data_IF_002966421433
#
_entry.id   IF_002966421433
#
_cell.length_a   1.000
_cell.length_b   1.000
_cell.length_c   1.000
_cell.angle_alpha   90.00
_cell.angle_beta   90.00
_cell.angle_gamma   90.00
#
_symmetry.space_group_name_H-M   'P 1'
#
loop_
_entity.id
_entity.type
_entity.pdbx_description
1 polymer ?
#
# COMPACT_ATOMS: atom_id res chain seq x y z
N UNK A 1 0.39 2.42 21.14
CA UNK A 1 0.70 2.53 20.33
C UNK A 1 1.04 1.60 19.71
N UNK A 2 0.51 1.02 18.44
CA UNK A 2 0.87 -0.46 17.68
C UNK A 2 2.13 -0.13 16.36
N UNK A 3 2.52 -1.15 16.16
CA UNK A 3 3.75 -1.05 15.51
C UNK A 3 4.26 -2.59 14.57
N UNK A 4 4.64 -2.48 13.40
CA UNK A 4 4.86 -3.93 12.64
C UNK A 4 6.00 -3.66 11.35
N UNK A 5 6.80 -4.70 11.97
CA UNK A 5 7.98 -4.87 10.14
C UNK A 5 7.54 -5.00 9.27
N UNK A 6 6.18 -5.37 8.90
CA UNK A 6 5.64 -5.47 7.66
C UNK A 6 5.22 -4.55 6.37
N UNK A 7 5.46 -3.45 7.11
CA UNK A 7 5.08 -2.02 6.11
C UNK A 7 6.51 -1.44 6.27
N UNK A 8 7.06 -1.18 7.09
CA UNK A 8 8.72 -0.20 7.41
C UNK A 8 9.53 -0.88 6.51
N UNK A 9 9.94 -2.22 6.75
CA UNK A 9 10.70 -2.57 5.86
C UNK A 9 10.20 -4.17 4.99
N UNK A 10 9.09 -4.32 5.01
CA UNK A 10 8.41 -5.17 4.10
C UNK A 10 8.58 -6.82 4.51
N UNK A 11 8.99 -6.81 5.61
CA UNK A 11 9.12 -8.11 6.03
C UNK A 11 7.54 -8.95 6.84
N UNK A 12 7.01 -8.68 5.90
CA UNK A 12 5.44 -9.36 6.51
C UNK A 12 5.39 -10.75 6.87
N UNK A 13 5.99 -11.67 5.83
CA UNK A 13 6.01 -12.83 6.39
C UNK A 13 6.58 -13.63 7.78
N UNK A 14 7.57 -11.73 8.38
CA UNK A 14 8.06 -12.47 9.73
C UNK A 14 7.09 -12.71 10.83
N UNK A 15 5.80 -12.20 10.68
CA UNK A 15 4.49 -12.00 11.57
C UNK A 15 5.17 -10.99 12.85
N UNK A 16 5.93 -10.24 12.71
CA UNK A 16 6.78 -9.20 13.77
C UNK A 16 6.13 -7.76 14.39
N UNK A 17 5.70 -7.74 15.26
CA UNK A 17 5.57 -6.30 15.90
C UNK A 17 5.21 -6.38 17.27
N UNK A 18 5.14 -4.42 17.72
CA UNK A 18 5.30 -4.29 18.87
C UNK A 18 3.86 -3.20 19.25
N UNK A 19 3.98 -3.24 20.90
CA UNK A 19 2.87 -2.59 21.10
C UNK A 19 3.71 -1.45 22.43
N UNK A 20 3.69 -0.31 22.28
CA UNK A 20 4.09 0.53 23.52
C UNK A 20 3.27 0.76 24.16
N UNK A 21 2.81 0.65 25.62
CA UNK A 21 1.41 0.54 26.27
C UNK A 21 2.02 0.68 27.86
N UNK A 22 1.19 2.40 28.13
CA UNK A 22 1.13 2.95 29.04
C UNK A 22 0.64 2.73 30.32
N UNK A 23 -1.04 2.28 30.04
CA UNK A 23 -1.32 1.59 31.64
C UNK A 23 -1.20 0.25 31.54
N UNK A 24 -0.13 -0.27 32.76
CA UNK A 24 0.43 -1.24 33.31
C UNK A 24 -0.76 -2.60 33.21
N UNK A 25 -2.13 -2.22 33.81
CA UNK A 25 -3.20 -3.49 33.92
C UNK A 25 -3.81 -3.75 32.11
N UNK A 26 -3.71 -3.12 31.14
CA UNK A 26 -3.45 -2.99 30.00
C UNK A 26 -2.18 -3.93 29.66
N UNK A 27 -1.37 -3.47 29.79
CA UNK A 27 -0.20 -4.36 29.09
C UNK A 27 0.07 -5.34 29.74
N UNK A 28 -0.48 -5.57 31.38
CA UNK A 28 -0.48 -7.53 31.60
C UNK A 28 -1.62 -7.67 30.69
N UNK A 29 -2.58 -7.46 30.73
CA UNK A 29 -3.51 -8.84 29.57
C UNK A 29 -2.88 -8.72 28.48
N UNK A 30 -2.53 -7.72 27.85
CA UNK A 30 -2.18 -7.99 26.39
C UNK A 30 -0.69 -8.95 26.35
N UNK A 31 0.05 -8.53 27.65
CA UNK A 31 1.28 -10.01 27.87
C UNK A 31 0.40 -11.36 27.98
N UNK A 32 -0.33 -11.71 28.86
CA UNK A 32 -1.28 -12.51 29.32
C UNK A 32 -1.92 -13.43 28.09
N UNK A 33 -2.42 -12.40 27.17
CA UNK A 33 -3.01 -12.91 26.10
C UNK A 33 -2.15 -13.58 25.10
N UNK A 34 -0.99 -12.86 24.70
CA UNK A 34 -0.05 -13.42 23.45
C UNK A 34 0.77 -14.74 24.94
N UNK A 35 0.99 -15.00 25.65
CA UNK A 35 1.15 -16.17 26.28
C UNK A 35 0.61 -17.13 26.28
N UNK A 36 -1.19 -16.81 26.59
CA UNK A 36 -1.84 -17.98 26.34
C UNK A 36 -2.22 -18.53 24.55
N UNK A 37 -2.03 -17.44 23.95
CA UNK A 37 -2.24 -17.58 22.84
C UNK A 37 -1.45 -18.06 21.58
N UNK A 38 -0.27 -17.95 21.96
CA UNK A 38 0.71 -18.23 21.36
C UNK A 38 2.09 -18.32 21.85
N UNK A 39 2.30 -18.53 23.26
CA UNK A 39 3.61 -18.49 23.80
C UNK A 39 4.66 -17.99 23.75
N UNK A 40 4.23 -16.67 23.14
CA UNK A 40 5.20 -15.36 23.00
C UNK A 40 5.55 -15.66 21.15
N UNK A 41 6.86 -14.56 21.47
CA UNK A 41 6.91 -14.71 19.66
C UNK A 41 8.23 -15.47 19.43
N UNK A 42 8.28 -16.07 18.00
CA UNK A 42 9.19 -16.99 17.84
C UNK A 42 10.90 -15.99 18.16
N UNK A 43 11.60 -17.05 18.71
CA UNK A 43 12.91 -16.48 18.93
C UNK A 43 13.74 -16.06 17.76
N UNK A 44 13.87 -16.81 16.78
CA UNK A 44 13.96 -16.97 15.35
C UNK A 44 13.78 -15.64 14.73
N UNK A 45 12.41 -15.18 14.39
CA UNK A 45 11.97 -14.18 14.28
C UNK A 45 12.96 -12.55 15.05
N UNK A 46 12.45 -12.89 16.04
CA UNK A 46 13.10 -11.91 16.86
C UNK A 46 14.40 -11.26 16.33
N UNK A 47 15.47 -12.61 16.77
CA UNK A 47 16.68 -12.34 16.19
C UNK A 47 16.92 -11.93 14.75
N UNK A 48 16.46 -12.06 14.10
CA UNK A 48 16.42 -11.47 12.23
C UNK A 48 15.81 -10.02 12.24
N UNK A 49 14.80 -10.05 13.17
CA UNK A 49 13.92 -8.45 13.01
C UNK A 49 15.30 -7.76 13.74
N UNK A 50 16.03 -8.09 15.12
CA UNK A 50 16.73 -7.57 15.93
C UNK A 50 17.75 -6.74 14.57
N UNK A 51 18.57 -7.62 13.96
CA UNK A 51 19.36 -7.76 12.74
C UNK A 51 18.95 -6.46 11.30
N UNK A 52 17.55 -6.66 11.24
CA UNK A 52 17.04 -5.86 10.36
C UNK A 52 17.07 -4.05 10.70
N UNK A 53 16.47 -4.41 11.94
CA UNK A 53 16.36 -3.24 12.66
C UNK A 53 17.62 -2.20 12.93
N UNK A 54 18.56 -2.85 13.24
CA UNK A 54 20.21 -2.38 13.38
C UNK A 54 20.53 -2.13 12.31
N UNK A 55 20.50 -2.46 11.33
CA UNK A 55 20.71 -2.37 10.13
C UNK A 55 20.11 -0.73 9.20
N UNK A 56 18.59 -1.10 9.77
CA UNK A 56 17.61 0.43 9.75
C UNK A 56 17.79 1.22 10.34
N UNK A 57 18.31 1.39 11.41
CA UNK A 57 19.20 2.26 12.35
C UNK A 57 20.14 3.08 12.37
N UNK A 58 21.49 2.11 11.70
CA UNK A 58 22.59 1.87 10.96
C UNK A 58 22.85 3.14 9.95
N UNK A 59 21.81 3.11 9.16
CA UNK A 59 21.50 4.19 7.66
C UNK A 59 20.52 5.01 8.14
N UNK A 60 20.15 5.21 9.01
CA UNK A 60 19.13 6.99 9.32
C UNK A 60 19.58 8.29 9.02
N UNK A 61 19.16 8.91 7.89
CA UNK A 61 19.72 9.57 7.29
C UNK A 61 20.67 9.68 6.62
N UNK A 62 21.33 8.89 5.83
CA UNK A 62 22.57 8.70 5.15
C UNK A 62 21.72 7.76 3.58
N UNK A 63 22.77 7.78 2.56
CA UNK A 63 22.45 7.41 1.52
C UNK A 63 21.65 5.83 1.42
N UNK A 64 21.75 5.26 2.27
CA UNK A 64 20.58 3.84 2.69
C UNK A 64 19.88 3.67 3.04
N UNK A 65 19.04 4.98 3.80
CA UNK A 65 17.96 5.06 4.20
C UNK A 65 17.06 5.15 4.17
N UNK A 66 16.15 3.93 4.41
CA UNK A 66 15.05 2.87 4.33
C UNK A 66 13.68 3.56 3.92
N UNK A 67 13.80 4.73 4.71
CA UNK A 67 13.27 5.95 4.78
C UNK A 67 12.54 6.74 3.61
N UNK A 68 13.83 7.34 3.06
CA UNK A 68 14.31 7.94 2.25
C UNK A 68 13.92 7.10 0.76
N UNK A 69 14.37 6.04 0.57
CA UNK A 69 14.40 4.99 -0.29
C UNK A 69 12.48 5.04 -0.69
N UNK A 70 11.95 4.24 0.46
CA UNK A 70 10.59 4.27 0.44
C UNK A 70 9.36 5.29 -0.40
N UNK A 71 10.15 6.79 0.52
CA UNK A 71 9.59 7.73 0.36
C UNK A 71 9.50 8.33 -1.22
N UNK A 72 10.52 8.18 -1.93
CA UNK A 72 11.01 8.37 -3.34
C UNK A 72 10.14 7.22 -4.03
N UNK A 73 10.14 6.16 -3.83
CA UNK A 73 9.34 4.85 -4.63
C UNK A 73 7.78 5.08 -4.27
N UNK A 74 7.38 5.79 -3.22
CA UNK A 74 5.76 5.42 -3.07
C UNK A 74 5.31 6.96 -4.00
N UNK A 75 6.27 8.20 -3.70
CA UNK A 75 6.09 9.68 -4.46
C UNK A 75 5.70 9.27 -5.58
N UNK A 76 6.81 8.72 -6.53
CA UNK A 76 6.84 8.20 -8.02
C UNK A 76 5.77 7.52 -8.29
N UNK A 77 5.19 6.30 -7.80
CA UNK A 77 4.40 5.50 -7.64
C UNK A 77 2.77 6.85 -7.78
N UNK A 78 2.77 7.01 -6.68
CA UNK A 78 1.98 8.20 -6.24
C UNK A 78 1.66 9.57 -7.66
N UNK A 79 2.65 9.92 -8.54
CA UNK A 79 2.89 11.17 -9.31
C UNK A 79 1.96 10.12 -10.27
N UNK A 80 2.76 9.34 -10.84
CA UNK A 80 2.10 8.24 -12.12
C UNK A 80 0.94 8.44 -12.51
N UNK A 81 0.26 7.88 -10.95
CA UNK A 81 -1.31 7.29 -10.94
C UNK A 81 -1.92 8.75 -11.02
N UNK A 82 -1.53 9.72 -10.09
CA UNK A 82 -2.63 10.47 -10.57
C UNK A 82 -2.62 11.48 -11.72
N UNK A 83 -1.43 11.39 -12.67
CA UNK A 83 -1.41 11.81 -14.01
C UNK A 83 -2.33 11.32 -14.59
N UNK A 84 -2.49 9.40 -14.33
CA UNK A 84 -3.08 8.75 -15.12
C UNK A 84 -4.63 9.38 -14.85
N UNK A 85 -4.85 9.27 -13.79
CA UNK A 85 -6.54 9.37 -13.13
C UNK A 85 -6.67 10.48 -13.19
N UNK A 86 -5.97 11.97 -13.60
CA UNK A 86 -6.41 13.13 -13.69
C UNK A 86 -7.21 13.53 -15.19
N UNK A 87 -6.54 12.55 -16.16
CA UNK A 87 -7.64 12.73 -17.85
C UNK A 87 -8.78 12.06 -17.38
N UNK A 88 -9.27 11.86 -16.56
CA UNK A 88 -10.71 10.55 -16.66
C UNK A 88 -11.47 11.71 -15.54
N UNK A 89 -12.63 11.51 -16.09
CA UNK A 89 -13.86 12.12 -15.01
C UNK A 89 -14.60 10.85 -14.43
N UNK A 90 -13.64 9.67 -14.95
CA UNK A 90 -14.79 8.51 -14.28
C UNK A 90 -14.21 7.85 -13.35
N UNK A 91 -13.31 7.79 -12.40
CA UNK A 91 -12.78 7.87 -11.35
C UNK A 91 -11.98 9.18 -10.72
N UNK A 92 -11.94 9.23 -9.15
CA UNK A 92 -11.32 10.25 -8.51
C UNK A 92 -10.28 9.58 -6.87
N UNK A 93 -9.57 10.26 -6.81
CA UNK A 93 -8.13 9.55 -5.76
C UNK A 93 -8.81 10.98 -4.80
N UNK A 94 -8.23 10.40 -3.41
CA UNK A 94 -8.42 11.10 -2.46
C UNK A 94 -7.20 12.23 -2.57
N UNK A 95 -7.54 13.29 -1.53
CA UNK A 95 -7.21 14.68 -1.87
C UNK A 95 -6.14 14.63 -0.64
N UNK A 96 -4.83 14.55 -0.53
CA UNK A 96 -4.53 14.83 0.48
C UNK A 96 -3.10 15.73 0.55
N UNK A 97 -2.95 16.57 1.10
CA UNK A 97 -2.22 18.13 1.14
C UNK A 97 -0.83 17.73 0.91
N UNK A 98 0.41 18.80 1.10
CA UNK A 98 1.89 18.50 1.49
C UNK A 98 1.65 19.11 2.67
N UNK A 99 2.83 18.51 3.71
CA UNK A 99 2.94 18.60 4.86
C UNK A 99 4.24 19.06 4.95
N UNK A 100 4.96 19.65 6.89
CA UNK A 100 5.75 19.42 6.52
C UNK A 100 6.48 19.00 7.74
N UNK A 101 7.64 17.93 7.02
CA UNK A 101 8.12 16.50 8.07
C UNK A 101 9.08 16.98 8.68
N UNK A 102 8.83 16.61 10.26
CA UNK A 102 9.88 16.60 11.45
C UNK A 102 11.30 15.69 10.87
N UNK A 103 10.73 14.56 10.04
CA UNK A 103 11.95 13.33 9.69
C UNK A 103 12.90 14.13 8.65
N UNK A 104 12.07 14.19 7.67
CA UNK A 104 12.74 14.76 6.52
C UNK A 104 13.26 16.76 6.55
N UNK A 105 12.55 17.21 7.57
CA UNK A 105 12.90 18.45 8.11
C UNK A 105 12.69 19.50 6.76
N UNK A 106 11.83 19.50 5.85
CA UNK A 106 11.03 19.75 4.77
C UNK A 106 9.69 19.40 4.69
N UNK A 107 8.67 20.18 3.74
CA UNK A 107 8.03 20.12 3.15
C UNK A 107 7.53 19.19 2.06
N UNK A 108 6.81 18.20 1.87
CA UNK A 108 6.97 16.49 0.99
C UNK A 108 5.15 16.70 0.92
N UNK A 109 5.56 16.04 -0.58
CA UNK A 109 4.51 15.80 -0.82
C UNK A 109 3.91 14.55 -0.46
N UNK A 110 2.44 14.07 -1.04
CA UNK A 110 2.02 12.85 -0.39
C UNK A 110 2.52 11.73 -1.37
N UNK A 111 2.56 10.83 -0.22
CA UNK A 111 3.02 9.23 -0.76
C UNK A 111 2.33 8.01 -0.01
N UNK A 112 0.95 8.24 -0.22
CA UNK A 112 0.41 7.03 0.18
C UNK A 112 0.15 5.49 0.45
N UNK A 113 0.43 4.60 0.95
CA UNK A 113 0.60 3.13 0.89
C UNK A 113 -1.03 2.30 -0.66
N UNK A 114 -1.91 3.59 -0.21
CA UNK A 114 -2.67 2.63 -0.88
C UNK A 114 -3.81 4.24 -1.64
N UNK A 115 -4.45 3.54 -2.97
CA UNK A 115 -4.84 4.95 -3.57
C UNK A 115 -6.79 4.10 -3.26
N UNK A 116 -7.02 5.41 -2.72
CA UNK A 116 -8.72 4.83 -2.45
C UNK A 116 -9.63 6.08 -3.45
N UNK A 117 -9.65 4.97 -4.64
CA UNK A 117 -10.23 5.16 -5.71
C UNK A 117 -12.11 5.19 -5.23
N UNK A 118 -12.90 6.44 -6.05
CA UNK A 118 -13.93 5.90 -6.17
C UNK A 118 -14.15 6.25 -7.33
N UNK A 119 -15.14 5.31 -7.67
CA UNK A 119 -15.95 5.17 -9.39
C UNK A 119 -17.36 6.80 -9.22
N UNK A 120 -17.27 7.78 -10.20
CA UNK A 120 -17.78 8.73 -9.88
C UNK A 120 -19.31 8.72 -10.66
N UNK A 121 -19.68 7.32 -11.40
CA UNK A 121 -20.52 7.56 -11.84
C UNK A 121 -21.58 7.05 -10.78
N UNK A 122 -22.75 7.63 -11.69
CA UNK A 122 -24.07 7.64 -11.34
C UNK A 122 -24.87 6.15 -10.35
N UNK A 123 -25.35 6.13 -9.53
CA UNK A 123 -26.20 4.78 -8.72
C UNK A 123 -26.49 3.95 -9.62
N UNK A 124 -26.40 2.56 -9.72
CA UNK A 124 -26.66 1.44 -9.92
C UNK A 124 -25.69 0.45 -8.74
N UNK A 125 -27.14 -0.13 -8.00
CA UNK A 125 -26.57 -0.61 -6.18
C UNK A 125 -25.67 -1.46 -6.38
N UNK A 126 -24.38 -1.57 -6.76
CA UNK A 126 -23.27 -2.55 -6.80
C UNK A 126 -22.26 -1.81 -7.30
N UNK A 127 -21.22 -0.74 -6.51
CA UNK A 127 -20.27 -0.18 -6.98
C UNK A 127 -18.97 -1.23 -7.19
N UNK A 128 -18.94 -2.38 -6.48
CA UNK A 128 -17.96 -3.20 -6.59
C UNK A 128 -17.70 -3.52 -7.92
N UNK A 129 -18.52 -3.71 -8.51
CA UNK A 129 -18.83 -4.80 -9.55
C UNK A 129 -18.66 -3.83 -11.17
N UNK A 130 -18.01 -2.54 -11.34
CA UNK A 130 -17.85 -1.60 -12.62
C UNK A 130 -16.55 -1.16 -13.19
N UNK A 131 -16.11 -1.29 -11.86
CA UNK A 131 -14.19 -0.13 -12.22
C UNK A 131 -13.45 -1.59 -12.82
N UNK A 132 -13.65 -3.25 -12.88
CA UNK A 132 -12.75 -3.96 -13.05
C UNK A 132 -13.50 -4.15 -14.91
N UNK A 133 -14.24 -3.60 -15.23
CA UNK A 133 -15.01 -4.24 -16.56
C UNK A 133 -14.88 -4.07 -17.55
N UNK A 134 -13.27 -3.26 -17.76
CA UNK A 134 -13.35 -2.20 -19.32
C UNK A 134 -12.11 -2.76 -19.45
N UNK A 135 -11.65 -4.30 -19.84
CA UNK A 135 -10.51 -4.90 -20.49
C UNK A 135 -10.66 -5.52 -22.03
N UNK A 136 -12.00 -5.48 -22.74
CA UNK A 136 -12.67 -6.50 -23.46
C UNK A 136 -13.21 -5.41 -24.72
N UNK A 137 -13.31 -4.16 -24.51
CA UNK A 137 -14.04 -3.43 -26.11
C UNK A 137 -13.03 -2.50 -26.71
N UNK A 138 -11.96 -2.67 -26.68
CA UNK A 138 -10.57 -2.04 -27.71
C UNK A 138 -9.80 -3.81 -28.11
N UNK A 139 -10.79 -4.21 -29.17
CA UNK A 139 -10.56 -4.96 -29.76
C UNK A 139 -10.99 -4.39 -31.47
N UNK A 140 -10.19 -4.45 -32.25
CA UNK A 140 -10.04 -3.78 -32.82
C UNK A 140 -11.50 -5.06 -34.07
N UNK A 141 -12.51 -4.39 -34.74
CA UNK A 141 -13.31 -5.41 -35.31
C UNK A 141 -13.00 -5.04 -36.65
N UNK A 142 -11.88 -6.17 -37.11
CA UNK A 142 -11.87 -6.58 -38.52
C UNK A 142 -13.02 -7.30 -38.76
N UNK A 143 -13.66 -7.23 -39.85
CA UNK A 143 -15.07 -7.86 -40.52
C UNK A 143 -14.23 -8.32 -41.16
N UNK A 144 -15.22 -9.87 -41.05
CA UNK A 144 -15.13 -11.10 -41.78
C UNK A 144 -16.57 -10.96 -42.30
N UNK A 145 -16.89 -10.62 -44.09
CA UNK A 145 -18.01 -10.82 -44.60
C UNK A 145 -17.80 -12.33 -45.10
N UNK A 146 -19.12 -12.76 -45.03
CA UNK A 146 -19.54 -14.07 -45.47
C UNK A 146 -19.87 -13.68 -46.58
N UNK A 147 -19.56 -14.29 -47.91
CA UNK A 147 -20.22 -14.22 -49.43
C UNK A 147 -20.63 -15.89 -49.52
N UNK A 148 -21.60 -16.63 -49.39
CA UNK A 148 -22.38 -17.30 -50.00
C UNK A 148 -22.92 -17.29 -51.29
N UNK A 149 -22.31 -17.45 -52.41
CA UNK A 149 -23.35 -18.05 -53.44
C UNK A 149 -22.86 -17.70 -55.10
N UNK A 150 -22.47 -18.46 -55.63
CA UNK A 150 -22.90 -19.39 -57.01
C UNK A 150 -22.75 -18.55 -58.10
N UNK A 151 -21.49 -18.58 -59.23
CA UNK A 151 -22.27 -19.08 -60.79
C UNK A 151 -20.85 -19.10 -61.58
N UNK A 152 -20.76 -19.95 -62.78
CA UNK A 152 -19.33 -19.53 -63.27
C UNK A 152 -19.54 -21.18 -63.60
#
# INVERSE_FOLDING_TARGET
MMFTMSKPSGHAGSRFGWALIRDENVAQRAYDYVQMSIMGASRDTQLRMLKIVKVMLANLHGEDDIFTFGYNVMRSRWRRLNAVVSRSRRISLQKIPSEYCTYFKRVREPSPAYAWVKCERRKTRTATRRCSRQRSSHAPASGAERAAGTQG
#
